data_IF_384841020016
#
_entry.id   IF_384841020016
#
_cell.length_a   1.000
_cell.length_b   1.000
_cell.length_c   1.000
_cell.angle_alpha   90.00
_cell.angle_beta   90.00
_cell.angle_gamma   90.00
#
_symmetry.space_group_name_H-M   'P 1'
#
loop_
_entity.id
_entity.type
_entity.pdbx_description
1 polymer ?
#
# COMPACT_ATOMS: atom_id res chain seq x y z
N UNK A 1 -14.80 33.69 21.28
CA UNK A 1 -15.37 32.11 21.39
C UNK A 1 -14.08 31.54 20.08
N UNK A 2 -13.37 30.63 21.04
CA UNK A 2 -11.90 30.35 20.40
C UNK A 2 -11.96 29.50 18.92
N UNK A 3 -11.24 30.46 17.77
CA UNK A 3 -10.93 29.06 16.51
C UNK A 3 -9.46 28.70 17.23
N UNK A 4 -9.47 27.34 17.08
CA UNK A 4 -8.37 26.35 17.13
C UNK A 4 -8.19 26.31 16.23
N UNK A 5 -6.84 26.79 15.68
CA UNK A 5 -5.81 26.50 14.54
C UNK A 5 -4.65 26.18 15.31
N UNK A 6 -5.12 24.91 14.77
CA UNK A 6 -3.79 23.69 15.11
C UNK A 6 -2.31 23.98 14.50
N UNK A 7 -1.50 24.71 15.29
CA UNK A 7 -0.19 25.22 14.80
C UNK A 7 0.67 23.77 13.64
N UNK A 8 0.58 24.16 12.48
CA UNK A 8 1.28 22.91 11.75
C UNK A 8 3.11 23.40 12.21
N UNK A 9 3.58 23.31 12.54
CA UNK A 9 4.87 23.19 12.81
C UNK A 9 5.65 21.98 12.40
N UNK A 10 6.01 21.82 11.40
CA UNK A 10 7.10 20.90 10.89
C UNK A 10 8.71 21.01 10.08
N UNK A 11 9.18 21.55 10.27
CA UNK A 11 10.19 21.86 9.58
C UNK A 11 10.83 20.76 8.48
N UNK A 12 10.61 21.19 7.43
CA UNK A 12 11.16 20.43 6.12
C UNK A 12 12.64 19.55 6.70
N UNK A 13 12.88 18.72 6.96
CA UNK A 13 13.75 17.54 6.98
C UNK A 13 13.98 17.22 5.47
N UNK A 14 15.18 17.88 5.49
CA UNK A 14 16.24 17.36 3.78
C UNK A 14 16.29 15.95 3.55
N UNK A 15 15.82 15.21 4.01
CA UNK A 15 16.36 13.65 3.77
C UNK A 15 16.01 13.54 2.27
N UNK A 16 16.94 13.37 1.39
CA UNK A 16 16.30 12.71 -0.21
C UNK A 16 15.30 11.48 0.08
N UNK A 17 14.42 11.71 -0.69
CA UNK A 17 13.41 10.57 -0.03
C UNK A 17 14.44 9.11 -0.87
N UNK A 18 15.21 8.39 -0.31
CA UNK A 18 16.06 7.61 -0.78
C UNK A 18 14.71 7.03 -1.90
N UNK A 19 15.73 6.71 -2.84
CA UNK A 19 14.55 5.65 -4.13
C UNK A 19 14.93 4.63 -3.68
N UNK A 20 13.90 4.52 -2.68
CA UNK A 20 13.79 2.73 -2.78
C UNK A 20 12.58 2.54 -3.62
N UNK A 21 12.87 2.17 -4.78
CA UNK A 21 12.89 1.32 -5.75
C UNK A 21 11.33 0.53 -5.54
N UNK A 22 10.55 0.82 -5.21
CA UNK A 22 9.25 -0.19 -4.73
C UNK A 22 9.64 -1.85 -4.98
N UNK A 23 10.50 -1.78 -4.39
CA UNK A 23 10.65 -3.76 -4.79
C UNK A 23 8.58 -3.57 -5.38
N UNK A 24 8.66 -3.88 -6.69
CA UNK A 24 7.16 -3.92 -7.16
C UNK A 24 7.38 -5.49 -6.88
N UNK A 25 6.38 -5.98 -6.30
CA UNK A 25 5.64 -7.28 -6.32
C UNK A 25 5.11 -7.55 -7.31
N UNK A 26 6.49 -8.37 -7.91
CA UNK A 26 6.72 -9.08 -9.63
C UNK A 26 4.88 -9.85 -9.53
N UNK A 27 4.74 -10.58 -8.32
CA UNK A 27 3.64 -10.85 -8.13
C UNK A 27 2.56 -10.40 -7.28
N UNK A 28 1.10 -10.39 -8.20
CA UNK A 28 0.23 -9.95 -7.08
C UNK A 28 -0.64 -11.36 -6.62
N UNK A 29 -1.52 -10.61 -5.72
CA UNK A 29 -2.61 -12.40 -5.27
C UNK A 29 -3.10 -12.65 -6.20
N UNK A 30 -3.54 -13.82 -6.57
CA UNK A 30 -4.65 -14.32 -7.32
C UNK A 30 -6.04 -13.54 -7.65
N UNK A 31 -6.70 -13.18 -6.24
CA UNK A 31 -7.85 -12.41 -6.52
C UNK A 31 -7.04 -10.85 -7.07
N UNK A 32 -6.39 -10.51 -6.98
CA UNK A 32 -5.49 -8.72 -7.53
C UNK A 32 -5.02 -8.80 -8.60
N UNK A 33 -4.96 -10.37 -9.43
CA UNK A 33 -4.53 -10.79 -10.96
C UNK A 33 -5.64 -10.83 -11.79
N UNK A 34 -6.78 -11.22 -11.02
CA UNK A 34 -7.87 -11.61 -12.05
C UNK A 34 -8.87 -11.28 -12.42
N UNK A 35 -8.74 -9.61 -12.35
CA UNK A 35 -10.02 -8.44 -12.22
C UNK A 35 -9.63 -7.36 -13.36
N UNK A 36 -10.25 -6.97 -14.39
CA UNK A 36 -10.03 -5.22 -14.91
C UNK A 36 -9.66 -4.16 -14.03
N UNK A 37 -10.39 -4.73 -12.72
CA UNK A 37 -10.16 -3.74 -11.43
C UNK A 37 -9.13 -4.04 -10.74
N UNK A 38 -7.67 -4.31 -11.20
CA UNK A 38 -6.46 -4.80 -10.28
C UNK A 38 -6.40 -3.07 -9.42
N UNK A 39 -6.43 -3.35 -8.27
CA UNK A 39 -5.59 -2.59 -7.43
C UNK A 39 -4.25 -2.64 -7.10
N UNK A 40 -3.67 -1.46 -6.79
CA UNK A 40 -2.26 -2.20 -6.83
C UNK A 40 -1.99 -3.17 -5.84
N UNK A 41 -1.43 -4.28 -5.68
CA UNK A 41 -1.16 -5.35 -4.80
C UNK A 41 -0.06 -4.58 -4.13
N UNK A 42 -0.03 -4.29 -2.60
CA UNK A 42 0.97 -4.32 -2.07
C UNK A 42 1.94 -5.34 -1.60
N UNK A 43 1.69 -6.82 -2.06
CA UNK A 43 2.38 -7.54 -1.61
C UNK A 43 2.85 -8.67 -0.73
N UNK A 44 2.20 -7.72 0.45
CA UNK A 44 2.22 -8.10 1.97
C UNK A 44 2.11 -9.55 1.87
N UNK A 45 2.58 -10.07 3.04
CA UNK A 45 2.33 -11.95 3.09
C UNK A 45 2.39 -12.25 5.02
N UNK A 46 1.13 -12.55 5.31
CA UNK A 46 0.61 -13.76 4.60
C UNK A 46 -0.71 -13.16 3.83
N UNK A 47 -1.10 -12.04 3.85
CA UNK A 47 -2.29 -11.57 3.36
C UNK A 47 -2.05 -10.29 2.96
N UNK A 48 -2.24 -9.38 1.45
CA UNK A 48 -2.43 -7.95 1.35
C UNK A 48 -3.57 -7.28 1.78
N UNK A 49 -2.88 -5.93 1.85
CA UNK A 49 -3.98 -4.83 2.61
C UNK A 49 -5.10 -5.18 1.80
N UNK A 50 -5.44 -5.12 -0.03
CA UNK A 50 -6.47 -5.26 0.01
C UNK A 50 -7.37 -6.64 -0.37
N UNK A 51 -6.87 -7.60 0.57
CA UNK A 51 -8.11 -8.56 0.83
C UNK A 51 -7.78 -8.64 2.34
N UNK A 52 -7.03 -8.20 3.01
CA UNK A 52 -7.53 -7.93 4.27
C UNK A 52 -8.56 -7.15 4.73
N UNK A 53 -8.56 -5.74 4.20
CA UNK A 53 -9.97 -5.19 4.41
C UNK A 53 -10.68 -5.66 3.72
N UNK A 54 -11.10 -6.54 2.63
CA UNK A 54 -12.15 -7.26 2.22
C UNK A 54 -12.39 -8.50 2.64
N UNK A 55 -11.78 -8.88 3.43
CA UNK A 55 -12.00 -10.57 4.21
C UNK A 55 -11.85 -11.36 3.15
N UNK A 56 -11.34 -11.45 2.47
CA UNK A 56 -11.18 -12.50 0.65
C UNK A 56 -10.40 -13.22 1.01
N UNK A 57 -9.60 -14.36 -0.09
CA UNK A 57 -8.99 -15.15 0.52
C UNK A 57 -7.69 -14.38 -0.59
N UNK A 58 -6.25 -14.34 0.47
CA UNK A 58 -5.16 -14.11 -0.53
C UNK A 58 -4.11 -14.95 -0.53
N UNK A 59 -3.64 -15.40 -2.10
CA UNK A 59 -2.69 -16.20 -2.03
C UNK A 59 -2.26 -16.26 -3.51
N UNK A 60 -0.59 -16.26 -3.23
CA UNK A 60 0.40 -16.22 -4.12
C UNK A 60 0.96 -17.27 -4.38
N UNK A 61 0.04 -17.93 -5.90
CA UNK A 61 0.19 -18.94 -6.66
C UNK A 61 1.18 -18.58 -7.60
N UNK A 62 2.18 -19.05 -8.27
CA UNK A 62 2.90 -19.10 -8.91
C UNK A 62 2.24 -19.62 -10.15
N UNK A 63 2.14 -18.91 -11.71
CA UNK A 63 1.51 -19.37 -12.87
C UNK A 63 2.56 -20.41 -13.43
#
# INVERSE_FOLDING_TARGET
>A
MLTAECHQSNPASSEPPSSRTPRRTVMACTFCRGRHIVLKCDGRKPVCTNCDKRDLACSYVPV
#
